data_IF_911460742316
#
_entry.id   IF_911460742316
#
_cell.length_a   1.000
_cell.length_b   1.000
_cell.length_c   1.000
_cell.angle_alpha   90.00
_cell.angle_beta   90.00
_cell.angle_gamma   90.00
#
_symmetry.space_group_name_H-M   'P 1'
#
loop_
_entity.id
_entity.type
_entity.pdbx_description
1 polymer ?
#
# COMPACT_ATOMS: atom_id res chain seq x y z
N UNK A 1 14.13 1.66 -3.57
CA UNK A 1 14.57 0.15 -3.21
C UNK A 1 13.28 0.07 -1.63
N UNK A 2 12.65 -1.02 -1.75
CA UNK A 2 11.55 -1.45 -0.63
C UNK A 2 12.09 -2.26 -0.04
N UNK A 3 11.94 -2.32 1.06
CA UNK A 3 12.16 -3.64 2.16
C UNK A 3 11.28 -3.62 3.10
N UNK A 4 10.03 -4.41 2.75
CA UNK A 4 9.15 -4.60 3.27
C UNK A 4 8.63 -4.97 4.60
N UNK A 5 8.66 -5.19 5.66
CA UNK A 5 8.11 -5.65 7.41
C UNK A 5 9.48 -6.09 7.91
N UNK A 6 10.27 -5.20 7.73
CA UNK A 6 11.65 -4.87 7.76
C UNK A 6 11.82 -5.53 9.42
N UNK A 7 10.79 -5.32 10.60
CA UNK A 7 10.69 -5.89 11.49
C UNK A 7 11.55 -7.56 11.88
N UNK A 8 10.86 -8.04 10.61
CA UNK A 8 10.77 -9.97 10.64
C UNK A 8 12.53 -9.70 10.14
N UNK A 9 13.21 -9.38 9.77
CA UNK A 9 14.84 -9.14 9.61
C UNK A 9 15.23 -10.19 11.01
N UNK A 10 15.93 -10.50 10.92
CA UNK A 10 17.22 -11.02 11.63
C UNK A 10 18.57 -10.11 11.86
N UNK A 11 18.97 -10.37 13.00
CA UNK A 11 20.06 -9.38 13.65
C UNK A 11 20.96 -8.88 12.57
N UNK A 12 21.59 -10.12 11.85
CA UNK A 12 22.38 -10.10 10.77
C UNK A 12 21.92 -8.91 9.64
N UNK A 13 20.78 -9.00 9.40
CA UNK A 13 20.53 -8.20 8.59
C UNK A 13 20.58 -6.81 8.34
N UNK A 14 20.02 -6.77 10.15
CA UNK A 14 20.41 -5.37 10.47
C UNK A 14 21.69 -4.39 10.66
N UNK A 15 22.55 -5.24 10.94
CA UNK A 15 23.88 -4.82 10.86
C UNK A 15 24.66 -4.57 9.14
N UNK A 16 24.12 -5.10 8.56
CA UNK A 16 24.30 -5.18 7.00
C UNK A 16 23.86 -3.66 6.17
N UNK A 17 22.48 -3.99 7.06
CA UNK A 17 22.08 -2.20 6.96
C UNK A 17 22.64 -1.11 6.98
N UNK A 18 22.92 -1.76 8.42
CA UNK A 18 24.09 -0.31 9.20
C UNK A 18 24.77 0.36 8.63
N UNK A 19 26.11 -0.74 8.05
CA UNK A 19 26.73 -0.52 6.93
C UNK A 19 26.48 0.31 5.90
N UNK A 20 25.27 -0.26 5.17
CA UNK A 20 25.00 -0.08 3.70
C UNK A 20 24.38 1.30 3.93
N UNK A 21 23.88 1.36 4.83
CA UNK A 21 23.31 3.19 5.45
C UNK A 21 24.31 4.17 5.41
N UNK A 22 25.40 3.61 6.46
CA UNK A 22 26.61 4.65 6.52
C UNK A 22 27.71 4.87 4.85
N UNK A 23 27.84 4.11 4.51
CA UNK A 23 28.57 3.94 2.99
C UNK A 23 28.20 4.06 1.99
N UNK A 24 26.85 3.90 1.74
CA UNK A 24 25.68 3.67 0.78
C UNK A 24 27.16 2.08 -0.13
N UNK A 25 27.23 1.98 0.34
CA UNK A 25 28.05 0.56 -0.38
C UNK A 25 28.06 -0.97 -0.47
N UNK A 26 28.38 -1.91 -0.97
CA UNK A 26 28.24 -2.97 -0.18
C UNK A 26 29.19 -4.13 -1.09
N UNK A 27 29.62 -5.36 -0.77
CA UNK A 27 30.46 -5.76 -1.28
C UNK A 27 29.65 -7.46 -1.36
N UNK A 28 29.14 -8.26 -2.79
CA UNK A 28 28.53 -9.42 -2.81
C UNK A 28 29.45 -10.48 -1.89
N UNK A 29 29.01 -11.86 -1.52
CA UNK A 29 30.29 -12.91 -1.78
C UNK A 29 30.43 -13.33 -2.45
N UNK A 30 30.58 -13.07 -3.45
CA UNK A 30 31.32 -13.52 -5.19
C UNK A 30 32.07 -12.11 -4.91
N UNK A 31 32.74 -11.13 -4.35
CA UNK A 31 33.25 -9.94 -4.23
C UNK A 31 33.07 -9.05 -5.50
N UNK A 32 31.97 -8.54 -5.72
CA UNK A 32 31.41 -7.68 -6.57
C UNK A 32 30.81 -6.67 -5.68
N UNK A 33 31.15 -5.41 -6.07
CA UNK A 33 30.97 -4.46 -5.02
C UNK A 33 29.83 -3.38 -5.70
N UNK A 34 28.65 -2.83 -5.22
CA UNK A 34 27.64 -2.22 -5.29
C UNK A 34 27.52 -0.64 -4.49
N UNK A 35 27.05 -0.12 -5.84
CA UNK A 35 26.80 1.17 -5.08
C UNK A 35 25.47 2.09 -5.42
N UNK A 36 25.17 2.21 -3.95
CA UNK A 36 23.65 2.46 -3.84
C UNK A 36 23.20 4.14 -2.87
N UNK A 37 24.26 4.88 -3.57
CA UNK A 37 24.40 6.54 -3.11
C UNK A 37 23.40 7.18 -4.05
N UNK A 38 23.09 6.47 -5.18
CA UNK A 38 21.70 7.22 -5.81
C UNK A 38 20.31 6.40 -5.62
N UNK A 39 20.13 5.58 -4.97
CA UNK A 39 19.08 4.94 -4.65
C UNK A 39 18.40 5.57 -3.50
N UNK A 40 16.90 5.38 -3.24
CA UNK A 40 15.93 5.76 -2.32
C UNK A 40 15.58 4.33 -1.90
N UNK A 41 15.46 4.18 -0.35
CA UNK A 41 15.30 2.80 0.31
C UNK A 41 14.64 3.29 0.76
N UNK A 42 13.10 2.33 1.21
CA UNK A 42 12.25 2.20 1.83
C UNK A 42 12.16 1.46 2.88
N UNK A 43 11.87 1.24 3.91
CA UNK A 43 11.58 0.35 4.95
C UNK A 43 10.49 0.20 5.47
N UNK A 44 9.18 -0.92 5.47
CA UNK A 44 7.98 -0.82 5.97
C UNK A 44 8.02 -1.81 7.10
N UNK A 45 7.16 -1.04 8.19
CA UNK A 45 7.05 -2.17 9.70
C UNK A 45 5.48 -2.18 9.97
N UNK A 46 5.06 -2.96 10.25
CA UNK A 46 3.86 -3.46 10.87
C UNK A 46 3.78 -3.10 12.68
N UNK A 47 4.86 -2.44 12.71
CA UNK A 47 4.82 -2.68 14.59
C UNK A 47 4.91 -0.75 15.05
N UNK A 48 4.27 -0.74 15.92
CA UNK A 48 4.37 0.22 16.80
C UNK A 48 5.72 1.05 16.88
N UNK A 49 5.46 2.40 16.62
CA UNK A 49 6.67 3.23 16.39
C UNK A 49 7.46 2.80 17.72
N UNK A 50 6.82 2.91 19.19
CA UNK A 50 7.70 2.57 20.25
C UNK A 50 8.44 1.19 19.88
N UNK A 51 7.90 0.08 19.30
CA UNK A 51 8.55 -1.27 19.35
C UNK A 51 9.56 -0.90 18.25
N UNK A 52 9.07 -0.54 17.30
CA UNK A 52 10.28 -0.15 16.29
C UNK A 52 11.94 0.56 16.77
N UNK A 53 11.41 1.65 17.54
CA UNK A 53 12.75 2.36 17.81
C UNK A 53 13.53 1.67 19.30
N UNK A 54 12.76 0.42 19.67
CA UNK A 54 13.42 -0.78 20.11
C UNK A 54 13.61 -1.93 19.94
N UNK A 55 13.50 -2.35 18.74
CA UNK A 55 13.60 -3.25 17.91
C UNK A 55 15.23 -3.37 17.03
N UNK A 56 14.42 -1.66 16.34
CA UNK A 56 16.04 -1.37 15.80
C UNK A 56 17.05 -0.67 16.31
N UNK A 57 18.35 -1.02 16.99
CA UNK A 57 19.44 0.05 17.61
C UNK A 57 18.96 1.43 17.53
N UNK A 58 19.10 2.35 18.34
CA UNK A 58 19.15 3.79 18.07
C UNK A 58 20.07 4.33 17.09
N UNK A 59 21.59 3.43 16.98
CA UNK A 59 22.37 3.79 15.77
C UNK A 59 21.46 3.46 14.45
N UNK A 60 20.83 2.34 14.11
CA UNK A 60 20.16 2.32 12.66
C UNK A 60 19.16 3.12 12.71
N UNK A 61 18.34 3.49 13.71
CA UNK A 61 17.73 4.79 13.84
C UNK A 61 17.80 6.08 12.96
N UNK A 62 18.97 6.48 13.78
CA UNK A 62 19.73 7.57 13.60
C UNK A 62 20.47 7.50 11.86
N UNK A 63 20.47 6.32 11.38
CA UNK A 63 20.16 6.28 9.62
C UNK A 63 19.56 6.22 8.71
N UNK A 64 18.31 6.51 9.43
CA UNK A 64 16.98 7.40 8.70
C UNK A 64 16.78 8.66 8.46
N UNK A 65 17.14 8.91 7.52
CA UNK A 65 16.71 10.50 6.76
C UNK A 65 15.00 11.14 7.67
N UNK A 66 14.69 9.93 7.36
CA UNK A 66 12.57 10.69 7.69
C UNK A 66 12.23 8.82 8.43
N UNK A 67 11.29 9.04 9.46
CA UNK A 67 10.67 8.00 10.27
C UNK A 67 9.04 8.63 10.04
N UNK A 68 7.94 7.98 9.38
CA UNK A 68 6.64 8.26 9.37
C UNK A 68 5.90 7.10 10.08
N UNK A 69 5.35 7.68 10.89
CA UNK A 69 4.19 6.50 11.30
C UNK A 69 2.89 6.94 10.26
N UNK A 70 2.25 5.89 9.73
CA UNK A 70 0.89 5.72 8.93
C UNK A 70 -0.19 5.74 9.88
N UNK A 71 -1.35 6.64 10.13
CA UNK A 71 -2.34 6.32 11.30
C UNK A 71 -3.46 5.52 9.90
N UNK A 72 -4.20 4.68 10.61
CA UNK A 72 -5.58 4.10 10.22
C UNK A 72 -5.93 5.29 9.54
N UNK A 73 -7.30 4.75 8.26
CA UNK A 73 -7.94 5.91 7.85
C UNK A 73 -9.45 6.17 8.21
N UNK A 74 -9.24 7.57 8.71
CA UNK A 74 -10.73 7.96 9.20
C UNK A 74 -12.21 7.17 8.14
N UNK A 75 -13.22 7.38 8.73
CA UNK A 75 -14.39 6.65 7.62
C UNK A 75 -14.20 8.05 6.21
N UNK A 76 -14.31 8.95 6.65
CA UNK A 76 -14.08 10.01 5.84
C UNK A 76 -13.17 10.18 4.48
N UNK A 77 -12.17 9.65 4.54
CA UNK A 77 -11.25 8.76 4.45
C UNK A 77 -11.18 7.77 3.55
N UNK A 78 -11.63 6.81 4.19
CA UNK A 78 -12.09 5.77 3.46
C UNK A 78 -12.79 5.84 2.54
N UNK A 79 -14.06 6.31 2.63
CA UNK A 79 -15.31 7.00 2.03
C UNK A 79 -14.63 7.66 0.43
N UNK A 80 -13.78 9.06 0.76
CA UNK A 80 -13.34 9.21 -0.51
C UNK A 80 -12.36 8.22 -1.26
N UNK A 81 -11.81 7.35 -0.50
CA UNK A 81 -10.85 6.53 -1.17
C UNK A 81 -12.15 5.22 -2.06
N UNK A 82 -13.42 4.72 -1.63
CA UNK A 82 -13.78 4.49 -2.21
C UNK A 82 -14.95 5.03 -3.35
N UNK A 83 -14.88 6.07 -3.48
CA UNK A 83 -15.64 6.73 -4.45
C UNK A 83 -14.67 7.34 -5.34
N UNK A 84 -13.66 7.66 -5.16
CA UNK A 84 -12.36 7.98 -5.97
C UNK A 84 -11.83 6.58 -6.63
N UNK A 85 -12.18 5.40 -5.94
CA UNK A 85 -11.38 4.32 -6.82
C UNK A 85 -12.42 3.60 -7.96
N UNK A 86 -14.25 3.63 -6.90
CA UNK A 86 -14.95 3.37 -7.95
C UNK A 86 -15.33 4.15 -9.03
N UNK A 87 -15.28 5.44 -9.22
CA UNK A 87 -15.37 6.23 -10.19
C UNK A 87 -14.14 6.02 -11.29
N UNK A 88 -13.14 5.48 -10.91
CA UNK A 88 -11.71 5.35 -11.62
C UNK A 88 -12.27 3.93 -12.48
N UNK A 89 -12.76 3.36 -11.82
CA UNK A 89 -12.73 1.61 -12.13
C UNK A 89 -14.35 1.14 -13.70
N UNK A 90 -15.01 2.69 -13.10
CA UNK A 90 -16.36 2.64 -14.16
C UNK A 90 -15.65 3.15 -15.41
N UNK A 91 -15.31 4.41 -15.12
CA UNK A 91 -14.29 4.98 -16.45
C UNK A 91 -13.44 4.02 -17.24
N UNK A 92 -12.56 3.08 -16.57
CA UNK A 92 -11.44 2.15 -17.25
C UNK A 92 -13.13 0.95 -18.30
N UNK A 93 -13.49 0.67 -16.93
CA UNK A 93 -14.72 -0.63 -17.72
C UNK A 93 -15.48 0.13 -18.84
N UNK A 94 -16.13 1.52 -18.72
CA UNK A 94 -16.68 2.18 -19.99
C UNK A 94 -15.37 2.39 -21.31
N UNK A 95 -14.52 2.84 -20.69
CA UNK A 95 -13.26 2.74 -21.69
C UNK A 95 -13.06 1.72 -22.94
N UNK A 96 -13.12 0.71 -21.80
CA UNK A 96 -12.67 -0.95 -22.43
C UNK A 96 -13.24 -1.82 -23.07
N UNK A 97 -14.66 -1.27 -22.76
CA UNK A 97 -15.95 -1.88 -23.39
C UNK A 97 -16.83 -1.29 -23.92
N UNK A 98 -16.63 -0.11 -24.12
CA UNK A 98 -17.43 1.34 -24.68
C UNK A 98 -18.56 0.90 -24.36
N UNK A 99 -18.89 1.00 -23.23
CA UNK A 99 -20.13 1.10 -22.41
C UNK A 99 -20.37 2.57 -21.54
N UNK A 100 -21.76 2.74 -21.51
CA UNK A 100 -22.22 3.91 -20.92
C UNK A 100 -22.64 3.53 -19.17
N UNK A 101 -22.04 3.53 -18.22
CA UNK A 101 -23.08 2.97 -17.30
C UNK A 101 -23.82 4.05 -16.58
N UNK A 102 -25.24 3.12 -16.45
CA UNK A 102 -25.89 4.38 -15.22
C UNK A 102 -25.67 5.10 -14.43
N UNK A 103 -26.03 6.38 -14.22
CA UNK A 103 -25.54 7.10 -12.93
C UNK A 103 -25.94 6.12 -11.58
N UNK A 104 -27.24 6.47 -11.21
CA UNK A 104 -27.81 5.49 -10.83
C UNK A 104 -27.09 4.22 -10.06
N UNK A 105 -26.62 3.33 -11.25
CA UNK A 105 -26.04 2.02 -11.06
C UNK A 105 -24.29 2.44 -10.25
N UNK A 106 -23.23 3.81 -10.25
CA UNK A 106 -22.69 4.33 -10.14
C UNK A 106 -22.61 4.57 -8.77
N UNK A 107 -23.74 5.12 -8.36
CA UNK A 107 -24.15 5.39 -6.50
C UNK A 107 -24.60 4.48 -6.11
N UNK A 108 -24.85 3.11 -6.56
CA UNK A 108 -25.00 2.28 -6.01
C UNK A 108 -23.99 1.52 -5.71
N UNK A 109 -23.56 1.52 -6.45
CA UNK A 109 -22.19 0.97 -6.24
C UNK A 109 -20.98 1.71 -5.20
N UNK A 110 -21.00 3.22 -5.14
CA UNK A 110 -20.37 3.97 -4.33
C UNK A 110 -21.10 3.70 -2.82
N UNK A 111 -22.25 2.90 -2.68
CA UNK A 111 -23.13 2.56 -0.57
C UNK A 111 -22.57 1.81 0.19
N UNK A 112 -21.29 0.79 -0.23
CA UNK A 112 -20.46 0.72 0.80
C UNK A 112 -20.65 0.82 1.98
N UNK A 113 -20.87 0.52 3.32
CA UNK A 113 -20.51 1.17 4.11
C UNK A 113 -18.94 0.56 5.05
N UNK A 114 -18.30 1.61 4.88
CA UNK A 114 -17.43 1.43 5.03
C UNK A 114 -16.54 1.68 6.93
N UNK A 115 -17.86 2.32 7.41
CA UNK A 115 -17.24 2.24 9.17
C UNK A 115 -17.14 0.03 9.33
N UNK A 116 -17.56 -0.43 8.58
CA UNK A 116 -17.60 -1.87 9.09
C UNK A 116 -16.01 -2.73 8.94
N UNK A 117 -15.43 -1.55 8.10
CA UNK A 117 -13.92 -1.79 7.48
C UNK A 117 -12.86 -1.62 8.50
N UNK A 118 -12.19 -2.05 9.29
CA UNK A 118 -10.39 -1.65 9.96
C UNK A 118 -9.76 -1.68 8.64
N UNK A 119 -9.55 -3.04 8.07
CA UNK A 119 -8.68 -3.39 7.21
C UNK A 119 -9.12 -2.95 5.63
N UNK A 120 -8.24 -1.74 4.96
CA UNK A 120 -7.91 -1.60 3.53
C UNK A 120 -7.96 -2.73 2.88
N UNK A 121 -7.19 -3.81 2.82
CA UNK A 121 -7.28 -4.65 2.16
C UNK A 121 -8.85 -5.49 1.98
N UNK A 122 -9.63 -5.42 3.25
CA UNK A 122 -10.81 -6.19 3.00
C UNK A 122 -11.79 -4.82 2.85
N UNK A 123 -11.79 -3.75 3.18
CA UNK A 123 -12.73 -2.82 2.62
C UNK A 123 -12.36 -2.85 0.82
N UNK A 124 -10.86 -2.94 0.12
CA UNK A 124 -10.88 -3.18 -1.07
C UNK A 124 -11.62 -4.27 -1.74
N UNK A 125 -11.76 -5.47 -1.03
CA UNK A 125 -12.16 -6.98 -1.63
C UNK A 125 -13.77 -6.79 -1.82
N UNK A 126 -14.25 -6.36 -0.81
CA UNK A 126 -15.58 -6.04 -0.46
C UNK A 126 -16.16 -4.89 -1.27
N UNK A 127 -15.81 -4.23 -1.46
CA UNK A 127 -15.69 -3.05 -2.58
C UNK A 127 -15.53 -3.34 -3.79
N UNK A 128 -15.15 -4.12 -4.28
CA UNK A 128 -14.62 -4.64 -5.49
C UNK A 128 -15.69 -6.41 -5.87
N UNK A 129 -16.31 -6.73 -4.94
CA UNK A 129 -17.31 -7.83 -5.14
C UNK A 129 -18.46 -6.97 -5.51
N UNK A 130 -18.81 -5.93 -4.16
CA UNK A 130 -19.61 -5.15 -4.46
C UNK A 130 -20.36 -4.50 -5.60
N UNK A 131 -19.09 -3.59 -6.45
CA UNK A 131 -19.39 -3.39 -7.69
C UNK A 131 -19.39 -4.35 -8.68
N UNK A 132 -18.95 -5.63 -8.75
CA UNK A 132 -19.00 -6.56 -9.49
C UNK A 132 -20.25 -7.08 -9.25
N UNK A 133 -21.18 -7.15 -8.44
CA UNK A 133 -22.60 -7.68 -8.28
C UNK A 133 -23.60 -6.65 -8.81
N UNK A 134 -23.24 -5.20 -8.89
CA UNK A 134 -23.60 -4.18 -9.01
C UNK A 134 -23.98 -4.19 -10.74
N UNK A 135 -22.86 -4.06 -11.23
CA UNK A 135 -22.18 -3.77 -12.73
C UNK A 135 -22.50 -4.62 -13.46
N UNK A 136 -22.31 -5.98 -12.79
CA UNK A 136 -22.20 -7.29 -13.81
C UNK A 136 -23.55 -7.12 -14.67
N UNK A 137 -24.97 -7.39 -14.15
CA UNK A 137 -25.94 -7.20 -14.90
C UNK A 137 -26.48 -6.41 -15.69
N UNK A 138 -25.47 -4.92 -15.33
CA UNK A 138 -25.86 -3.98 -16.47
C UNK A 138 -24.95 -3.98 -18.11
N UNK A 139 -23.54 -5.03 -17.76
CA UNK A 139 -22.91 -5.19 -18.90
C UNK A 139 -23.69 -6.66 -19.68
N UNK A 140 -23.99 -7.19 -18.93
CA UNK A 140 -24.34 -8.65 -19.83
C UNK A 140 -25.73 -8.56 -19.88
N UNK A 141 -26.73 -7.64 -19.46
CA UNK A 141 -27.82 -7.52 -20.12
C UNK A 141 -28.31 -6.85 -21.23
N UNK A 142 -26.99 -6.25 -21.78
CA UNK A 142 -27.29 -5.65 -23.04
C UNK A 142 -27.16 -6.55 -24.10
N UNK A 143 -27.09 -7.89 -24.07
CA UNK A 143 -27.08 -8.47 -25.26
C UNK A 143 -28.79 -9.26 -25.78
#
# INVERSE_FOLDING_TARGET
ILIDEFEKAKKLVYNFFLQLLEDGEFTDSLGRDYNLNKYMIFFTSNMDFSRVTELLSAELCSRFNFMYRMSNLTEDEKRQYVDTKIDSLVKKLESERNLNIPQDVVVRAKSIDVSKFQDMRKLNSAMMHHLSEIVYPVIYSSD
#
